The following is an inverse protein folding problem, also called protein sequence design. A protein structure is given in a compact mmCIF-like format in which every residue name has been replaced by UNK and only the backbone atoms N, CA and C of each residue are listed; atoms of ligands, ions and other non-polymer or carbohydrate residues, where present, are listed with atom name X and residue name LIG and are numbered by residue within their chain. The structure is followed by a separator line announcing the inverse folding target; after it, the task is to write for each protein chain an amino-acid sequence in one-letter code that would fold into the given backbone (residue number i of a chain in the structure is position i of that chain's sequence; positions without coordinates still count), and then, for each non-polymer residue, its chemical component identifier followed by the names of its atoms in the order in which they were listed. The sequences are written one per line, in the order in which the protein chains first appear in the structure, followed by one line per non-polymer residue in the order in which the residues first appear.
data_IF_968230360719
#
_entry.id   IF_968230360719
#
_cell.length_a   1.000
_cell.length_b   1.000
_cell.length_c   1.000
_cell.angle_alpha   90.00
_cell.angle_beta   90.00
_cell.angle_gamma   90.00
#
_symmetry.space_group_name_H-M   'P 1'
#
loop_
_entity.id
_entity.type
_entity.pdbx_description
1 polymer ?
#
# COMPACT_ATOMS: atom_id res chain seq x y z
N UNK A 1 -11.71 -7.20 -8.27
CA UNK A 1 -10.26 -6.06 -7.15
C UNK A 1 -9.99 -6.48 -6.05
N UNK A 2 -8.98 -5.90 -5.89
CA UNK A 2 -8.08 -6.76 -4.45
C UNK A 2 -7.75 -4.99 -3.58
N UNK A 3 -8.31 -5.79 -2.25
CA UNK A 3 -7.53 -4.59 -1.47
C UNK A 3 -5.86 -5.10 -1.31
N UNK A 4 -5.35 -4.11 -1.86
CA UNK A 4 -3.43 -4.84 -1.25
C UNK A 4 -3.34 -4.07 0.03
N UNK A 5 -4.20 -3.83 0.92
CA UNK A 5 -3.32 -3.07 1.96
C UNK A 5 -2.19 -3.74 3.14
N UNK A 6 -1.25 -3.40 2.93
CA UNK A 6 -0.14 -3.95 3.57
C UNK A 6 0.23 -5.01 2.84
N UNK A 7 0.08 -5.24 1.60
CA UNK A 7 0.49 -6.28 0.44
C UNK A 7 2.19 -5.21 -0.59
N UNK A 8 1.68 -4.34 -0.34
CA UNK A 8 2.68 -3.20 -1.37
C UNK A 8 4.19 -3.59 -1.07
N UNK A 9 4.80 -3.33 -2.26
CA UNK A 9 6.29 -3.61 -1.95
C UNK A 9 6.87 -4.68 -0.73
N UNK A 10 5.86 -5.70 -0.25
CA UNK A 10 6.49 -6.81 0.47
C UNK A 10 7.23 -7.95 -0.33
N UNK A 11 6.12 -8.02 -1.26
CA UNK A 11 6.97 -9.22 -2.63
C UNK A 11 7.44 -8.09 -4.23
N UNK A 12 7.72 -8.78 -4.88
CA UNK A 12 7.89 -8.73 -6.04
C UNK A 12 6.98 -8.60 -7.06
N UNK A 13 6.18 -9.33 -6.89
CA UNK A 13 4.19 -9.68 -7.37
C UNK A 13 3.85 -8.90 -6.71
N UNK A 14 3.13 -8.30 -7.82
CA UNK A 14 1.64 -7.12 -7.30
C UNK A 14 0.31 -7.69 -7.67
N UNK A 15 -0.98 -7.98 -6.85
CA UNK A 15 -2.28 -8.29 -7.91
C UNK A 15 -2.66 -8.55 -9.21
N UNK A 16 -1.84 -6.80 -9.89
CA UNK A 16 -1.71 -6.79 -10.95
C UNK A 16 -1.50 -7.78 -11.82
N UNK A 17 0.36 -8.32 -11.61
CA UNK A 17 0.73 -9.13 -12.23
C UNK A 17 0.06 -10.83 -12.06
N UNK A 18 -0.63 -11.06 -11.43
CA UNK A 18 -1.55 -12.04 -11.11
C UNK A 18 -2.94 -12.11 -11.60
N UNK A 19 -3.30 -11.15 -12.52
CA UNK A 19 -4.58 -10.87 -13.14
C UNK A 19 -5.80 -9.43 -12.55
N UNK A 20 -5.46 -9.39 -11.21
CA UNK A 20 -6.19 -8.36 -10.75
C UNK A 20 -6.21 -7.18 -11.72
N UNK A 21 -7.75 -6.88 -12.41
CA UNK A 21 -8.01 -5.53 -12.87
C UNK A 21 -8.12 -4.37 -11.96
N UNK A 22 -7.93 -4.54 -10.93
CA UNK A 22 -8.03 -3.19 -10.15
C UNK A 22 -7.45 -3.55 -9.17
N UNK A 23 -6.52 -3.12 -8.36
CA UNK A 23 -6.50 -2.61 -7.31
C UNK A 23 -7.02 -1.43 -6.20
N UNK A 24 -6.71 -1.71 -4.96
CA UNK A 24 -7.20 -0.11 -3.91
C UNK A 24 -6.62 -0.94 -2.67
N UNK A 25 -5.95 0.85 -1.88
CA UNK A 25 -5.36 0.67 -1.20
C UNK A 25 -5.32 1.76 -0.48
N UNK A 26 -4.30 1.84 0.54
CA UNK A 26 -4.38 3.16 1.93
C UNK A 26 -2.96 3.48 1.65
N UNK A 27 -2.87 5.38 1.43
CA UNK A 27 -1.83 5.48 1.52
C UNK A 27 -1.26 6.08 2.77
N UNK A 28 -1.96 6.08 3.64
CA UNK A 28 -1.30 6.11 5.15
C UNK A 28 -0.33 4.39 5.70
N UNK A 29 -0.77 3.48 4.73
CA UNK A 29 0.03 2.05 4.93
C UNK A 29 1.77 1.85 4.19
N UNK A 30 1.92 0.99 3.61
CA UNK A 30 3.05 0.60 2.55
C UNK A 30 3.59 2.06 2.03
N UNK A 31 2.26 2.06 0.63
CA UNK A 31 3.08 3.38 0.00
C UNK A 31 3.16 4.87 0.49
N UNK A 32 2.81 4.82 1.70
CA UNK A 32 2.85 6.65 2.18
C UNK A 32 4.43 6.33 2.58
N UNK A 33 5.12 5.39 2.95
CA UNK A 33 6.57 5.53 3.33
C UNK A 33 6.84 6.42 4.66
N UNK A 34 5.09 6.29 5.76
CA UNK A 34 5.22 6.70 6.68
C UNK A 34 5.45 8.64 6.95
N UNK A 35 4.98 8.76 5.54
CA UNK A 35 5.14 10.38 5.48
C UNK A 35 3.42 10.61 4.78
N UNK A 36 2.36 10.12 4.27
CA UNK A 36 1.15 10.11 3.78
C UNK A 36 0.56 10.44 4.49
N UNK A 37 -0.18 11.70 4.99
CA UNK A 37 -0.97 12.06 6.22
C UNK A 37 -2.19 11.38 6.07
N UNK A 38 -2.78 10.97 4.68
CA UNK A 38 -4.21 10.53 4.36
C UNK A 38 -3.91 10.32 3.38
N UNK A 39 -5.23 9.43 2.50
CA UNK A 39 -5.89 9.11 1.15
C UNK A 39 -5.69 7.64 1.27
N UNK A 40 -5.76 7.63 0.04
CA UNK A 40 -6.04 5.90 -0.42
C UNK A 40 -5.53 6.17 -2.11
N UNK A 41 -5.29 4.71 -2.83
CA UNK A 41 -4.97 5.00 -4.33
C UNK A 41 -6.13 3.87 -5.22
N UNK A 42 -6.06 4.16 -6.41
CA UNK A 42 -6.92 2.94 -6.86
C UNK A 42 -5.87 3.04 -8.04
N UNK A 43 -5.62 1.50 -8.42
CA UNK A 43 -4.50 1.52 -9.50
C UNK A 43 -5.41 0.48 -10.59
N UNK A 44 -4.80 0.17 -11.30
CA UNK A 44 -5.45 -1.04 -12.86
C UNK A 44 -5.54 -0.80 -13.81
N UNK A 45 -6.90 -1.55 -14.76
CA UNK A 45 -7.02 -0.91 -15.79
C UNK A 45 -8.04 0.12 -16.03
N UNK A 46 -7.05 1.30 -17.61
CA UNK A 46 -7.94 2.91 -17.11
C UNK A 46 -8.99 2.72 -17.39
N UNK A 47 -9.84 2.07 -18.00
CA UNK A 47 -11.49 2.44 -18.23
C UNK A 47 -11.45 2.12 -16.36
N UNK A 48 -11.35 1.25 -15.59
CA UNK A 48 -11.81 1.07 -14.19
C UNK A 48 -11.71 2.31 -13.14
N UNK A 49 -10.16 2.56 -13.35
CA UNK A 49 -9.42 3.95 -13.38
C UNK A 49 -10.11 5.28 -13.54
N UNK A 50 -10.70 5.23 -14.50
CA UNK A 50 -11.42 6.60 -14.83
C UNK A 50 -12.74 6.40 -14.23
N UNK A 51 -13.83 5.35 -14.81
CA UNK A 51 -14.62 5.28 -14.04
C UNK A 51 -15.09 5.33 -12.20
N UNK A 52 -13.79 5.15 -11.82
CA UNK A 52 -13.61 5.52 -10.14
C UNK A 52 -13.62 6.60 -9.75
N UNK A 53 -12.78 7.28 -10.87
CA UNK A 53 -12.41 9.25 -10.35
C UNK A 53 -13.70 10.19 -10.78
N UNK A 54 -14.60 9.45 -11.60
CA UNK A 54 -15.91 10.05 -12.12
C UNK A 54 -16.71 9.73 -11.23
N UNK A 55 -16.51 9.05 -10.22
CA UNK A 55 -17.53 8.82 -8.64
C UNK A 55 -16.94 9.23 -7.75
N UNK A 56 -15.73 9.70 -7.72
CA UNK A 56 -14.58 10.23 -6.69
C UNK A 56 -15.11 11.67 -6.48
N UNK A 57 -15.41 12.45 -7.33
CA UNK A 57 -15.84 13.43 -7.67
C UNK A 57 -17.22 14.06 -8.01
N UNK A 58 -17.60 15.27 -8.02
CA UNK A 58 -18.50 16.38 -8.47
C UNK A 58 -19.12 15.63 -10.16
N UNK A 59 -20.11 15.08 -10.31
CA UNK A 59 -20.29 15.03 -12.02
C UNK A 59 -20.18 15.78 -12.71
N UNK A 60 -19.10 15.41 -13.98
CA UNK A 60 -18.61 16.44 -14.98
C UNK A 60 -17.56 16.59 -14.61
N UNK A 61 -16.29 16.68 -13.58
CA UNK A 61 -15.43 17.15 -13.11
C UNK A 61 -14.16 15.95 -13.16
N UNK A 62 -14.55 14.94 -13.21
CA UNK A 62 -13.35 13.67 -13.25
C UNK A 62 -12.34 13.79 -12.49
N UNK A 63 -11.09 13.60 -13.67
CA UNK A 63 -10.00 14.18 -12.68
C UNK A 63 -9.54 15.29 -12.73
N UNK A 64 -10.41 16.71 -12.80
CA UNK A 64 -9.82 17.89 -13.03
C UNK A 64 -9.46 18.71 -12.19
N UNK A 65 -10.47 18.10 -10.55
CA UNK A 65 -10.08 18.53 -9.36
C UNK A 65 -9.59 17.20 -8.89
N UNK A 66 -8.92 17.29 -7.44
CA UNK A 66 -8.60 16.65 -6.83
C UNK A 66 -8.38 16.90 -5.53
N UNK A 67 -8.83 16.05 -4.39
CA UNK A 67 -9.10 16.71 -2.93
C UNK A 67 -7.41 16.01 -2.33
N UNK A 68 -6.49 16.46 -2.71
CA UNK A 68 -4.85 15.85 -2.04
C UNK A 68 -5.23 17.58 -1.31
N UNK A 69 -5.73 18.34 -1.00
CA UNK A 69 -5.28 19.55 0.28
C UNK A 69 -3.73 19.91 0.27
N UNK A 70 -3.31 20.03 -0.91
CA UNK A 70 -1.93 19.99 -0.69
C UNK A 70 -0.87 18.92 -0.25
N UNK A 71 -1.15 18.34 0.11
CA UNK A 71 -0.13 16.80 0.60
C UNK A 71 0.62 15.86 -0.47
N UNK A 72 0.57 16.94 -1.97
CA UNK A 72 1.05 15.81 -2.70
C UNK A 72 2.49 15.80 -2.41
N UNK A 73 2.94 16.41 -1.97
CA UNK A 73 4.96 16.50 -1.50
C UNK A 73 5.14 15.54 -0.82
N UNK A 74 4.26 15.37 0.57
CA UNK A 74 4.23 14.36 1.17
C UNK A 74 3.73 12.73 0.54
N UNK A 75 3.00 12.93 -0.55
CA UNK A 75 2.44 11.79 -0.77
C UNK A 75 3.72 11.04 -2.00
N UNK A 76 4.06 11.67 -2.82
CA UNK A 76 5.01 11.20 -3.66
C UNK A 76 6.44 11.09 -3.29
N UNK A 77 6.90 11.71 -2.06
CA UNK A 77 7.80 11.77 -1.39
C UNK A 77 8.07 10.17 -0.47
N UNK A 78 6.96 10.07 0.38
CA UNK A 78 6.53 9.07 0.95
C UNK A 78 6.09 7.58 -0.21
N UNK A 79 5.62 7.72 -1.17
CA UNK A 79 5.68 6.68 -2.05
C UNK A 79 7.34 6.54 -2.45
N UNK A 80 8.14 7.15 -2.91
CA UNK A 80 9.50 7.14 -3.07
C UNK A 80 10.25 5.91 -2.23
N UNK A 81 10.05 6.41 -0.59
CA UNK A 81 10.56 6.15 0.73
C UNK A 81 9.98 4.90 0.67
N UNK A 82 8.83 4.54 0.11
CA UNK A 82 8.18 2.92 0.37
C UNK A 82 8.77 1.99 0.53
N UNK A 83 8.98 1.32 -0.57
CA UNK A 83 9.85 -0.12 -0.66
C UNK A 83 11.24 0.26 0.66
N UNK A 84 12.04 0.98 0.72
CA UNK A 84 12.80 1.29 1.76
C UNK A 84 11.84 0.60 3.21
N UNK A 85 10.73 1.73 3.55
CA UNK A 85 10.61 1.73 4.46
C UNK A 85 9.19 0.30 5.25
N UNK A 86 9.11 0.00 3.85
CA UNK A 86 8.34 -1.79 4.22
C UNK A 86 9.28 -2.46 4.61
N UNK A 87 10.38 -2.54 3.50
CA UNK A 87 11.46 -3.54 3.87
C UNK A 87 12.13 -3.78 5.25
N UNK A 88 12.00 -2.64 5.78
CA UNK A 88 12.61 -2.42 7.48
C UNK A 88 11.22 -2.33 8.49
N UNK A 89 10.42 -2.39 8.07
CA UNK A 89 8.95 -2.85 8.76
C UNK A 89 8.55 -4.77 8.92
N UNK A 90 9.14 -5.23 7.94
CA UNK A 90 9.02 -6.36 7.61
C UNK A 90 10.31 -6.96 8.70
N UNK A 91 11.65 -6.88 8.25
CA UNK A 91 12.72 -7.26 8.91
C UNK A 91 12.28 -7.04 10.75
N UNK A 92 11.36 -5.88 10.93
CA UNK A 92 10.85 -5.44 12.79
C UNK A 92 10.55 -6.21 13.01
N UNK A 93 9.52 -7.05 11.90
CA UNK A 93 8.55 -8.28 12.34
C UNK A 93 8.95 -9.41 12.73
N UNK A 94 9.73 -10.00 11.73
CA UNK A 94 10.56 -11.12 11.51
C UNK A 94 11.39 -11.43 12.77
N UNK A 95 12.47 -10.15 12.68
CA UNK A 95 13.04 -10.26 13.77
C UNK A 95 12.39 -10.12 15.15
N UNK A 96 11.29 -9.89 15.53
CA UNK A 96 10.15 -9.56 16.45
C UNK A 96 9.76 -11.69 16.92
N UNK A 97 9.30 -11.96 15.52
CA UNK A 97 9.06 -13.14 15.83
C UNK A 97 9.74 -13.94 16.19
N UNK A 98 11.34 -14.36 15.88
CA UNK A 98 12.72 -14.88 16.23
C UNK A 98 12.88 -14.76 17.26
N UNK A 99 12.84 -13.18 18.33
CA UNK A 99 13.11 -13.51 19.41
C UNK A 99 12.06 -13.72 20.30
N UNK A 100 10.96 -13.97 20.03
CA UNK A 100 9.88 -14.44 20.94
C UNK A 100 10.12 -16.16 20.52
N UNK A 101 10.40 -16.61 19.09
CA UNK A 101 10.75 -18.18 19.53
C UNK A 101 11.59 -18.39 20.11
N UNK A 102 12.91 -17.78 20.23
CA UNK A 102 13.80 -17.93 21.00
C UNK A 102 13.84 -18.18 22.47
N UNK A 103 12.87 -17.39 23.67
CA UNK A 103 12.23 -17.45 24.71
C UNK A 103 11.32 -18.04 24.71
N UNK A 104 11.29 -19.12 24.14
CA UNK A 104 9.86 -20.32 24.14
C UNK A 104 8.39 -20.15 23.49
N UNK A 105 8.30 -18.51 23.19
CA UNK A 105 7.25 -18.68 22.63
C UNK A 105 6.38 -18.76 21.45
N UNK A 106 5.50 -19.31 20.70
CA UNK A 106 4.96 -19.46 19.52
C UNK A 106 4.64 -18.07 18.81
N UNK A 107 4.96 -18.33 18.04
CA UNK A 107 4.25 -17.05 16.95
C UNK A 107 4.13 -17.34 15.87
N UNK A 108 2.97 -16.15 15.27
CA UNK A 108 2.37 -16.36 14.37
C UNK A 108 1.95 -15.61 13.49
N UNK A 109 2.37 -14.54 12.09
CA UNK A 109 3.41 -16.14 11.62
C UNK A 109 4.77 -15.97 12.41
N UNK A 110 5.10 -17.14 11.93
CA UNK A 110 7.00 -17.55 12.30
C UNK A 110 7.55 -16.74 12.17
N UNK A 111 8.75 -16.17 12.24
CA UNK A 111 9.95 -16.20 11.96
C UNK A 111 10.45 -16.00 10.57
N UNK A 112 10.68 -17.84 9.92
CA UNK A 112 10.64 -18.14 8.58
C UNK A 112 9.12 -18.22 7.69
N UNK A 113 8.46 -18.30 7.64
CA UNK A 113 7.10 -17.89 6.98
C UNK A 113 7.37 -16.97 6.18
N UNK A 114 7.01 -17.27 5.00
CA UNK A 114 7.04 -16.44 3.35
C UNK A 114 6.12 -15.12 3.61
N UNK A 115 6.29 -13.81 3.60
CA UNK A 115 5.48 -13.01 3.58
C UNK A 115 5.31 -11.88 2.50
#
# INVERSE_FOLDING_TARGET
MVDNCYGEFVDTIEPSDVGADMIVGSLIKNPGGGLAPTGGYIAGRRDLVEGAAMRLSAPGIGKECGSTFGANRSLYQGLFLAPHTTAQAVKTAVFAARMMELLGYRTEPTSDTVR
#
